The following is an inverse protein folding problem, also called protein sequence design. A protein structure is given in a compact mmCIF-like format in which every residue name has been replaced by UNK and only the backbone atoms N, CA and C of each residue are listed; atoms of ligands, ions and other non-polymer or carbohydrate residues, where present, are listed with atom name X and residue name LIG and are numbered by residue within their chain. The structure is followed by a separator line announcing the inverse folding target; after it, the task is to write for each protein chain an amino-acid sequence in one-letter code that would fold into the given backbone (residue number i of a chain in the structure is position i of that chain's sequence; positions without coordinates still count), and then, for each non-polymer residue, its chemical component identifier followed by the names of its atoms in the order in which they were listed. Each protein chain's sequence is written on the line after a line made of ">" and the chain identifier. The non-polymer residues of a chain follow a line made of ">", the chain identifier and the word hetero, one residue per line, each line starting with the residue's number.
data_IF_354809470524
#
_entry.id   IF_354809470524
#
_cell.length_a   1.000
_cell.length_b   1.000
_cell.length_c   1.000
_cell.angle_alpha   90.00
_cell.angle_beta   90.00
_cell.angle_gamma   90.00
#
_symmetry.space_group_name_H-M   'P 1'
#
loop_
_entity.id
_entity.type
_entity.pdbx_description
1 polymer ?
#
# COMPACT_ATOMS: atom_id res chain seq x y z
N UNK A 1 -11.20 -15.28 24.39
CA UNK A 1 -10.96 -16.08 22.78
C UNK A 1 -10.85 -14.74 22.29
N UNK A 2 -11.43 -13.95 21.69
CA UNK A 2 -11.16 -13.36 20.53
C UNK A 2 -10.00 -12.75 20.45
N UNK A 3 -9.47 -11.77 20.98
CA UNK A 3 -7.84 -11.39 21.31
C UNK A 3 -7.07 -12.52 21.11
N UNK A 4 -7.26 -13.77 21.99
CA UNK A 4 -6.07 -15.05 21.62
C UNK A 4 -6.11 -15.10 20.48
N UNK A 5 -7.06 -15.23 19.59
CA UNK A 5 -7.24 -16.03 18.07
C UNK A 5 -6.40 -14.89 17.28
N UNK A 6 -6.76 -13.36 17.68
CA UNK A 6 -6.39 -12.23 16.53
C UNK A 6 -4.48 -12.61 16.94
N UNK A 7 -3.85 -12.65 18.19
CA UNK A 7 -2.27 -12.74 18.28
C UNK A 7 -2.17 -14.32 17.61
N UNK A 8 -2.53 -15.37 17.78
CA UNK A 8 -2.68 -16.47 16.60
C UNK A 8 -2.24 -16.03 15.48
N UNK A 9 -2.66 -15.08 14.66
CA UNK A 9 -3.38 -14.71 13.71
C UNK A 9 -2.02 -14.21 12.92
N UNK A 10 -1.39 -13.12 13.65
CA UNK A 10 -0.03 -13.01 13.57
C UNK A 10 1.28 -13.74 12.23
N UNK A 11 0.97 -14.59 12.90
CA UNK A 11 1.99 -16.00 12.92
C UNK A 11 1.79 -16.71 11.38
N UNK A 12 0.49 -16.34 10.61
CA UNK A 12 -0.07 -16.68 9.49
C UNK A 12 -0.22 -15.84 8.54
N UNK A 13 -0.46 -14.83 8.91
CA UNK A 13 -0.60 -13.61 7.34
C UNK A 13 1.05 -12.95 7.23
N UNK A 14 1.94 -13.26 8.24
CA UNK A 14 3.35 -12.80 8.05
C UNK A 14 4.21 -13.45 7.89
N UNK A 15 3.97 -15.19 7.48
CA UNK A 15 4.78 -16.08 7.02
C UNK A 15 4.81 -16.38 5.68
N UNK A 16 5.82 -17.28 4.92
CA UNK A 16 6.01 -17.09 3.79
C UNK A 16 4.82 -17.83 2.37
N UNK A 17 3.71 -17.76 3.03
CA UNK A 17 2.53 -18.53 2.72
C UNK A 17 1.31 -17.45 3.06
N UNK A 18 1.33 -16.45 3.02
CA UNK A 18 0.23 -15.01 3.10
C UNK A 18 -0.23 -14.53 1.84
N UNK A 19 -1.08 -15.48 0.99
CA UNK A 19 -1.58 -15.59 -0.05
C UNK A 19 -3.07 -15.01 -0.37
N UNK A 20 -3.61 -15.20 0.96
CA UNK A 20 -5.21 -14.93 0.81
C UNK A 20 -5.49 -13.73 1.43
N UNK A 21 -6.89 -13.40 0.72
CA UNK A 21 -7.92 -12.05 1.31
C UNK A 21 -8.04 -12.63 2.60
N UNK A 22 -8.00 -11.93 3.14
CA UNK A 22 -9.29 -12.25 5.01
C UNK A 22 -10.69 -12.55 4.76
N UNK A 23 -11.29 -13.45 4.80
CA UNK A 23 -12.68 -14.00 4.82
C UNK A 23 -13.24 -12.52 5.76
N UNK A 24 -14.46 -12.11 5.27
CA UNK A 24 -15.34 -11.57 5.95
C UNK A 24 -15.87 -11.90 7.96
N UNK A 25 -15.64 -12.87 8.20
CA UNK A 25 -15.66 -13.73 9.16
C UNK A 25 -14.27 -12.43 10.43
N UNK A 26 -13.69 -12.77 9.26
CA UNK A 26 -11.91 -12.10 10.06
C UNK A 26 -12.05 -10.50 10.39
N UNK A 27 -12.46 -9.88 8.84
CA UNK A 27 -12.34 -8.58 8.94
C UNK A 27 -13.76 -7.98 9.92
N UNK A 28 -14.82 -9.02 10.29
CA UNK A 28 -15.77 -8.49 11.53
C UNK A 28 -14.84 -8.94 12.71
N UNK A 29 -14.28 -9.83 13.35
CA UNK A 29 -13.63 -9.88 14.42
C UNK A 29 -12.60 -9.28 14.84
N UNK A 30 -11.92 -8.47 13.92
CA UNK A 30 -11.06 -7.44 14.38
C UNK A 30 -11.47 -6.13 14.36
N UNK A 31 -12.94 -5.91 13.73
CA UNK A 31 -13.37 -4.76 13.97
C UNK A 31 -14.12 -4.66 15.18
N UNK A 32 -14.40 -5.87 15.83
CA UNK A 32 -15.14 -5.91 17.15
C UNK A 32 -14.24 -5.85 18.54
N UNK A 33 -12.87 -6.42 18.03
CA UNK A 33 -11.77 -6.26 18.63
C UNK A 33 -11.29 -4.92 18.92
N UNK A 34 -11.21 -3.96 18.07
CA UNK A 34 -11.31 -2.32 18.01
C UNK A 34 -12.17 -1.64 18.69
N UNK A 35 -12.97 -1.87 18.80
CA UNK A 35 -14.46 -1.25 19.06
C UNK A 35 -13.69 -1.79 20.87
N UNK A 36 -13.74 -3.00 21.16
CA UNK A 36 -13.56 -3.35 22.55
C UNK A 36 -12.55 -2.60 23.33
N UNK A 37 -11.36 -2.74 22.29
CA UNK A 37 -10.59 -2.20 22.62
C UNK A 37 -9.98 -0.21 23.27
N UNK A 38 -11.52 0.14 22.19
CA UNK A 38 -11.35 1.50 22.37
C UNK A 38 -12.03 1.71 23.91
N UNK A 39 -13.16 1.10 24.00
CA UNK A 39 -13.61 1.34 25.21
C UNK A 39 -13.43 0.88 26.13
N UNK A 40 -12.59 -0.17 26.56
CA UNK A 40 -11.21 -0.34 27.41
C UNK A 40 -10.75 0.67 27.79
N UNK A 41 -9.87 1.35 26.60
CA UNK A 41 -8.86 2.36 26.77
C UNK A 41 -9.62 3.59 27.67
N UNK A 42 -10.47 3.67 26.79
CA UNK A 42 -11.66 5.07 27.27
C UNK A 42 -11.85 4.54 29.03
N UNK A 43 -12.21 3.32 29.22
CA UNK A 43 -12.33 2.95 30.91
C UNK A 43 -11.16 3.21 31.47
N UNK A 44 -9.87 3.28 30.93
CA UNK A 44 -8.45 3.34 31.33
C UNK A 44 -8.47 4.59 31.46
N UNK A 45 -8.64 5.35 30.80
CA UNK A 45 -8.45 7.22 31.06
C UNK A 45 -9.22 7.94 32.05
N UNK A 46 -10.44 7.19 32.30
CA UNK A 46 -11.11 7.61 33.27
C UNK A 46 -10.52 7.42 34.72
N UNK A 47 -9.99 5.91 35.24
CA UNK A 47 -9.38 5.31 35.69
C UNK A 47 -7.92 5.77 36.01
N UNK A 48 -7.73 6.30 35.34
CA UNK A 48 -6.33 7.15 35.41
C UNK A 48 -5.22 6.39 34.93
N UNK A 49 -5.66 4.83 34.80
CA UNK A 49 -4.49 3.72 34.61
C UNK A 49 -3.54 3.82 33.55
N UNK A 50 -2.39 4.48 33.78
CA UNK A 50 -1.28 4.27 32.09
C UNK A 50 -1.05 2.81 31.94
N UNK A 51 -1.13 1.67 32.68
CA UNK A 51 -0.39 0.53 32.43
C UNK A 51 -1.85 -0.55 31.52
N UNK A 52 -2.77 0.05 31.87
CA UNK A 52 -4.16 -0.54 30.96
C UNK A 52 -4.00 0.14 30.32
N UNK A 53 -3.90 1.15 29.55
CA UNK A 53 -3.90 2.30 28.67
C UNK A 53 -3.13 1.80 27.80
N UNK A 54 -1.91 1.97 27.71
CA UNK A 54 -0.25 1.12 27.55
C UNK A 54 -0.86 -0.15 26.85
N UNK A 55 -1.39 -0.97 27.41
CA UNK A 55 -1.45 -2.49 26.94
C UNK A 55 -2.35 -2.70 26.08
N UNK A 56 -3.59 -1.70 26.15
CA UNK A 56 -4.56 -1.87 25.14
C UNK A 56 -4.20 -1.10 23.66
N UNK A 57 -3.57 -0.22 24.34
CA UNK A 57 -2.62 0.81 22.97
C UNK A 57 -1.82 0.08 22.12
N UNK A 58 -1.31 -1.23 22.91
CA UNK A 58 -0.42 -2.40 22.40
C UNK A 58 -1.07 -3.37 21.53
N UNK A 59 -1.92 -3.80 22.15
CA UNK A 59 -3.05 -4.51 21.44
C UNK A 59 -3.92 -3.87 20.01
N UNK A 60 -3.57 -2.82 20.68
CA UNK A 60 -4.45 -1.89 19.27
C UNK A 60 -3.51 -1.92 17.74
N UNK A 61 -2.00 -1.47 18.47
CA UNK A 61 -1.21 -1.64 17.18
C UNK A 61 -1.44 -2.92 16.65
N UNK A 62 -1.37 -3.83 17.32
CA UNK A 62 -1.47 -5.65 16.47
C UNK A 62 -2.52 -6.10 15.66
N UNK A 63 -3.70 -5.53 16.36
CA UNK A 63 -5.33 -5.63 15.83
C UNK A 63 -4.75 -4.83 14.51
N UNK A 64 -4.64 -3.27 14.44
CA UNK A 64 -4.43 -2.41 13.17
C UNK A 64 -3.47 -3.43 12.14
N UNK A 65 -2.38 -3.92 12.73
CA UNK A 65 -1.87 -4.26 11.71
C UNK A 65 -1.94 -5.68 11.13
N UNK A 66 -2.78 -6.67 11.76
CA UNK A 66 -3.55 -7.38 11.19
C UNK A 66 -4.57 -7.36 10.20
N UNK A 67 -5.12 -6.38 10.12
CA UNK A 67 -6.74 -5.48 9.61
C UNK A 67 -5.68 -4.73 8.44
N UNK A 68 -4.22 -4.88 8.32
CA UNK A 68 -3.25 -4.05 7.58
C UNK A 68 -3.89 -2.05 7.43
N UNK A 69 -4.34 -2.01 8.40
CA UNK A 69 -4.82 -0.23 9.25
C UNK A 69 -3.76 -0.16 9.57
N UNK A 70 -2.74 0.33 8.15
CA UNK A 70 -1.30 0.82 8.66
C UNK A 70 -1.02 2.48 8.95
N UNK A 71 -2.54 3.53 8.64
CA UNK A 71 -2.89 4.64 8.86
C UNK A 71 -2.84 5.17 10.54
N UNK A 72 -4.20 4.10 10.98
CA UNK A 72 -4.51 3.93 12.78
C UNK A 72 -2.59 3.27 13.19
N UNK A 73 -2.58 2.19 12.40
CA UNK A 73 -1.31 1.48 13.46
C UNK A 73 -0.71 2.21 13.73
N UNK A 74 0.18 3.34 12.67
CA UNK A 74 0.97 4.10 12.83
C UNK A 74 0.82 5.17 14.41
N UNK A 75 -0.60 6.13 13.44
CA UNK A 75 -1.28 7.13 14.91
C UNK A 75 -1.04 6.30 16.39
N UNK A 76 -1.83 5.08 16.27
CA UNK A 76 -1.71 4.40 18.15
C UNK A 76 -0.24 4.00 18.43
N UNK A 77 0.99 3.74 17.75
CA UNK A 77 2.44 3.74 17.76
C UNK A 77 3.08 4.95 18.02
N UNK A 78 3.15 5.71 17.62
CA UNK A 78 3.14 7.28 18.15
C UNK A 78 2.68 7.57 19.50
N UNK A 79 1.52 7.41 20.14
CA UNK A 79 0.95 7.65 20.69
C UNK A 79 1.44 6.48 21.94
N UNK A 80 1.79 5.17 21.69
CA UNK A 80 2.75 4.31 22.70
C UNK A 80 4.53 4.62 22.66
N UNK A 81 4.56 5.42 21.20
CA UNK A 81 6.31 5.72 21.52
C UNK A 81 6.49 6.77 22.54
N UNK A 82 5.60 8.05 22.55
CA UNK A 82 5.72 9.13 23.30
C UNK A 82 5.07 9.14 25.21
N UNK A 83 4.43 7.83 25.30
CA UNK A 83 4.86 7.13 26.44
C UNK A 83 5.97 6.44 26.91
N UNK A 84 6.61 5.43 25.69
CA UNK A 84 7.42 4.81 26.19
C UNK A 84 8.53 4.55 24.98
N UNK A 85 9.64 5.53 25.33
CA UNK A 85 9.93 5.92 23.91
C UNK A 85 11.38 4.84 23.73
N UNK A 86 11.81 4.11 24.97
CA UNK A 86 12.65 3.79 25.19
C UNK A 86 12.07 1.92 24.67
N UNK A 87 11.19 2.09 24.60
CA UNK A 87 10.63 0.30 24.44
C UNK A 87 11.05 -0.31 23.05
N UNK A 88 11.93 -1.61 22.91
CA UNK A 88 12.50 -2.26 21.95
C UNK A 88 11.39 -2.73 21.16
N UNK A 89 10.20 -3.11 21.80
CA UNK A 89 9.09 -3.98 21.15
C UNK A 89 8.40 -2.89 20.12
N UNK A 90 8.45 -1.59 20.67
CA UNK A 90 7.69 -0.65 19.69
C UNK A 90 8.52 -0.24 18.14
N UNK A 91 10.03 -0.51 18.11
CA UNK A 91 10.84 -0.19 17.59
C UNK A 91 10.41 -1.24 16.40
N UNK A 92 10.22 -2.82 16.83
CA UNK A 92 10.06 -3.87 16.13
C UNK A 92 8.57 -3.32 15.22
N UNK A 93 8.03 -3.34 15.82
CA UNK A 93 6.19 -2.83 15.19
C UNK A 93 6.48 -1.81 14.55
N UNK A 94 7.05 -0.75 14.70
CA UNK A 94 7.55 0.18 13.19
C UNK A 94 8.26 -0.20 12.51
N UNK A 95 9.07 -0.62 12.43
CA UNK A 95 9.92 -1.54 11.72
C UNK A 95 8.83 -2.33 10.13
N UNK A 96 7.84 -3.43 11.00
CA UNK A 96 6.97 -3.97 10.46
C UNK A 96 5.75 -3.07 10.04
N UNK A 97 4.90 -1.85 10.58
CA UNK A 97 4.55 -0.89 9.56
C UNK A 97 4.89 -0.02 8.56
N UNK A 98 6.50 -0.23 8.39
CA UNK A 98 7.14 0.41 7.49
C UNK A 98 7.08 -0.49 6.41
N UNK A 99 7.83 -2.03 6.02
CA UNK A 99 7.03 -3.30 5.46
C UNK A 99 6.12 -3.50 4.94
N UNK A 100 4.70 -3.00 5.54
CA UNK A 100 3.54 -3.36 5.21
C UNK A 100 2.77 -1.99 4.54
N UNK A 101 3.47 -1.18 4.09
CA UNK A 101 2.97 0.44 3.94
C UNK A 101 3.59 0.26 2.58
N UNK A 102 4.99 -0.43 2.29
CA UNK A 102 5.89 -0.42 1.41
C UNK A 102 5.04 -1.65 0.41
N UNK A 103 4.70 -2.53 0.93
CA UNK A 103 3.30 -3.80 0.55
C UNK A 103 2.33 -3.33 -0.02
N UNK A 104 1.52 -2.55 0.39
CA UNK A 104 -0.02 -2.09 0.24
C UNK A 104 -0.01 -1.06 -0.56
N UNK A 105 1.42 -0.20 -0.61
CA UNK A 105 1.51 0.86 -1.83
C UNK A 105 1.51 0.08 -3.00
N UNK A 106 2.87 -1.03 -3.28
CA UNK A 106 2.70 -1.73 -4.62
C UNK A 106 1.26 -2.65 -5.00
N UNK A 107 0.75 -2.60 -3.59
CA UNK A 107 -0.54 -3.76 -4.05
C UNK A 107 -1.31 -2.97 -5.13
N UNK A 108 -1.70 -1.70 -3.75
CA UNK A 108 -2.61 -0.26 -4.55
C UNK A 108 -2.00 0.09 -5.88
N UNK A 109 -0.41 -0.21 -6.19
CA UNK A 109 -0.25 0.65 -7.70
C UNK A 109 0.01 -0.42 -8.63
N UNK A 110 -0.58 -1.55 -8.44
CA UNK A 110 -0.24 -2.69 -9.17
C UNK A 110 -1.75 -3.01 -9.65
N UNK A 111 -2.91 -2.88 -8.81
CA UNK A 111 -4.03 -2.88 -9.66
C UNK A 111 -4.42 -1.23 -10.24
N UNK A 112 -4.32 -0.25 -9.61
CA UNK A 112 -4.39 1.02 -10.58
C UNK A 112 -3.46 1.10 -11.74
N UNK A 113 -2.48 0.49 -11.66
CA UNK A 113 -1.82 0.69 -13.05
C UNK A 113 -2.15 -0.45 -14.05
N UNK A 114 -2.94 -1.16 -13.77
CA UNK A 114 -3.76 -2.26 -14.77
C UNK A 114 -4.79 -1.36 -15.66
N UNK A 115 -5.88 -0.71 -14.70
CA UNK A 115 -6.83 0.03 -14.81
C UNK A 115 -6.16 1.62 -15.97
N UNK A 116 -5.15 1.56 -15.32
CA UNK A 116 -4.84 2.99 -16.27
C UNK A 116 -3.95 2.60 -17.67
N UNK A 117 -3.46 1.55 -17.75
CA UNK A 117 -3.10 1.15 -18.49
C UNK A 117 -4.32 -0.12 -19.62
N UNK A 118 -5.69 -0.16 -19.31
CA UNK A 118 -6.47 -0.33 -19.96
C UNK A 118 -7.12 0.70 -20.69
N UNK A 119 -7.59 2.14 -19.44
CA UNK A 119 -7.46 3.29 -19.82
C UNK A 119 -6.94 3.73 -21.26
N UNK A 120 -5.80 3.73 -21.37
CA UNK A 120 -4.86 3.93 -22.04
C UNK A 120 -5.02 3.49 -23.59
N UNK A 121 -5.16 2.24 -23.78
CA UNK A 121 -5.57 1.49 -24.67
C UNK A 121 -6.84 1.99 -25.52
N UNK A 122 -7.51 2.20 -24.64
CA UNK A 122 -8.83 2.24 -24.98
C UNK A 122 -8.81 4.20 -25.65
N UNK A 123 -8.44 5.10 -24.66
CA UNK A 123 -8.23 6.31 -25.46
C UNK A 123 -7.46 6.22 -26.66
N UNK A 124 -6.00 5.73 -26.86
CA UNK A 124 -5.40 5.12 -27.88
C UNK A 124 -6.06 4.39 -29.03
N UNK A 125 -6.69 4.04 -29.29
CA UNK A 125 -7.90 3.61 -29.82
C UNK A 125 -8.69 4.42 -31.23
N UNK A 126 -8.88 5.47 -30.06
CA UNK A 126 -9.79 6.55 -30.49
C UNK A 126 -9.54 7.81 -31.36
N UNK A 127 -7.36 7.30 -31.25
CA UNK A 127 -6.91 8.27 -31.91
C UNK A 127 -6.46 9.96 -31.17
N UNK A 128 -6.24 10.96 -32.07
CA UNK A 128 -5.97 12.07 -31.28
C UNK A 128 -7.03 13.01 -30.79
N UNK A 129 -8.15 12.72 -31.20
CA UNK A 129 -9.37 13.53 -30.36
C UNK A 129 -9.59 13.34 -29.20
N UNK A 130 -8.73 12.10 -28.15
CA UNK A 130 -8.53 12.39 -26.71
C UNK A 130 -6.86 12.63 -26.57
N UNK A 131 -6.40 13.66 -27.24
CA UNK A 131 -5.09 13.51 -26.69
C UNK A 131 -4.89 14.80 -25.46
N UNK A 132 -5.67 15.28 -25.38
CA UNK A 132 -5.63 16.05 -23.54
C UNK A 132 -5.53 14.72 -22.50
N UNK A 133 -6.71 13.56 -22.61
CA UNK A 133 -6.68 12.51 -22.15
C UNK A 133 -5.25 11.49 -22.26
N UNK A 134 -5.22 11.11 -23.22
CA UNK A 134 -3.90 10.54 -23.33
C UNK A 134 -2.58 11.19 -22.59
N UNK A 135 -2.40 12.11 -22.57
CA UNK A 135 -1.72 13.02 -22.36
C UNK A 135 -1.36 12.72 -20.57
N UNK A 136 -2.26 13.51 -20.12
CA UNK A 136 -2.71 13.25 -18.58
C UNK A 136 -2.62 11.87 -18.25
N UNK A 137 -2.86 10.83 -18.55
CA UNK A 137 -3.09 9.22 -18.57
C UNK A 137 -1.21 8.64 -18.46
N UNK A 138 -0.57 9.46 -19.84
CA UNK A 138 0.66 9.02 -19.32
C UNK A 138 1.56 9.75 -18.63
N UNK A 139 1.47 11.31 -17.70
CA UNK A 139 1.44 11.56 -16.80
C UNK A 139 1.48 10.79 -15.17
N UNK A 140 0.23 10.38 -15.64
CA UNK A 140 -0.15 9.52 -14.40
C UNK A 140 0.63 8.38 -14.08
N UNK A 141 0.90 7.76 -15.25
CA UNK A 141 2.07 6.79 -15.45
C UNK A 141 3.50 6.91 -15.26
N UNK A 142 3.83 7.71 -15.31
CA UNK A 142 5.24 8.16 -15.51
C UNK A 142 5.38 8.44 -14.03
N UNK A 143 4.27 8.82 -13.71
CA UNK A 143 4.66 9.64 -11.47
C UNK A 143 4.43 8.32 -10.76
N UNK A 144 3.53 7.53 -11.09
CA UNK A 144 3.52 6.01 -10.74
C UNK A 144 4.22 5.42 -10.65
N UNK A 145 5.25 4.77 -11.56
CA UNK A 145 7.01 4.78 -12.12
C UNK A 145 7.70 4.82 -11.55
N UNK A 146 7.68 6.43 -11.42
CA UNK A 146 8.92 7.18 -10.81
C UNK A 146 8.68 6.78 -9.56
N UNK A 147 7.78 7.10 -9.09
CA UNK A 147 7.51 6.92 -7.29
C UNK A 147 7.84 5.73 -7.22
N UNK A 148 7.66 4.71 -7.40
CA UNK A 148 8.03 3.62 -6.95
C UNK A 148 7.16 2.78 -6.47
N UNK A 149 5.72 3.24 -7.19
CA UNK A 149 4.57 3.05 -6.30
C UNK A 149 3.76 1.30 -7.31
N UNK A 150 4.96 1.09 -8.35
CA UNK A 150 4.65 -0.02 -9.13
C UNK A 150 6.07 -1.05 -9.62
N UNK A 151 5.70 -2.22 -9.26
CA UNK A 151 6.93 -3.40 -9.65
C UNK A 151 7.84 -3.18 -10.64
N UNK A 152 8.71 -3.60 -11.40
CA UNK A 152 9.25 -3.58 -12.36
C UNK A 152 8.29 -5.26 -13.33
N UNK A 153 7.81 -6.04 -12.43
CA UNK A 153 7.25 -7.27 -12.82
C UNK A 153 5.80 -6.39 -13.15
N UNK A 154 4.81 -5.89 -12.90
CA UNK A 154 3.35 -5.54 -12.92
C UNK A 154 3.73 -4.60 -14.43
N UNK A 155 4.64 -3.62 -14.66
CA UNK A 155 4.94 -3.24 -15.65
C UNK A 155 5.03 -3.78 -16.98
N UNK A 156 6.10 -4.89 -16.64
CA UNK A 156 6.65 -6.29 -17.37
C UNK A 156 5.49 -6.85 -17.88
N UNK A 157 4.53 -7.55 -17.00
CA UNK A 157 3.34 -8.34 -17.22
C UNK A 157 2.54 -7.47 -17.86
N UNK A 158 2.09 -6.65 -17.40
CA UNK A 158 0.89 -5.54 -18.29
C UNK A 158 1.00 -5.07 -19.71
N UNK A 159 2.68 -4.97 -19.67
CA UNK A 159 3.26 -4.78 -21.05
C UNK A 159 2.92 -3.35 -21.35
N UNK A 160 3.15 -2.79 -20.58
CA UNK A 160 2.81 -1.02 -20.54
C UNK A 160 3.69 -0.51 -21.46
N UNK A 161 5.03 -0.47 -21.30
CA UNK A 161 6.14 0.19 -22.80
C UNK A 161 5.13 -0.08 -23.79
N UNK A 162 4.63 -1.43 -24.23
CA UNK A 162 3.94 -1.08 -25.70
C UNK A 162 2.56 -0.34 -26.18
N UNK A 163 1.84 -0.25 -24.59
CA UNK A 163 1.25 0.72 -24.77
C UNK A 163 1.00 2.26 -24.94
N UNK A 164 2.08 2.35 -23.77
CA UNK A 164 2.98 3.62 -24.40
C UNK A 164 3.10 4.03 -25.32
N UNK A 165 4.14 3.03 -26.04
CA UNK A 165 4.63 2.77 -27.28
C UNK A 165 3.83 3.48 -28.68
N UNK A 166 2.49 2.58 -28.08
CA UNK A 166 1.30 2.86 -29.46
C UNK A 166 0.92 3.89 -29.22
N UNK A 167 0.52 5.05 -27.81
CA UNK A 167 0.20 6.48 -27.81
C UNK A 167 1.19 7.22 -28.49
N UNK A 168 2.56 6.83 -28.26
CA UNK A 168 3.73 7.60 -29.47
C UNK A 168 3.32 7.42 -30.51
N UNK A 169 2.48 6.04 -31.21
CA UNK A 169 2.76 6.03 -32.49
C UNK A 169 1.51 6.96 -33.54
N UNK A 170 0.95 7.95 -32.75
CA UNK A 170 -0.47 8.56 -33.69
C UNK A 170 0.03 10.05 -33.97
N UNK A 171 1.51 10.38 -33.69
CA UNK A 171 2.25 11.10 -34.99
C UNK A 171 2.10 12.80 -34.12
N UNK A 172 1.90 13.10 -32.69
CA UNK A 172 1.91 13.89 -32.08
C UNK A 172 3.19 14.42 -31.30
N UNK A 173 3.37 15.20 -31.35
CA UNK A 173 5.09 15.45 -30.60
C UNK A 173 5.23 15.42 -29.16
N UNK A 174 3.73 16.34 -29.15
CA UNK A 174 4.18 16.42 -27.36
C UNK A 174 3.68 14.79 -27.00
N UNK A 175 2.76 13.74 -27.36
CA UNK A 175 2.34 12.70 -26.88
C UNK A 175 3.67 11.87 -26.80
N UNK A 176 4.93 11.99 -27.77
CA UNK A 176 5.84 11.31 -28.14
C UNK A 176 6.72 11.88 -27.28
N UNK A 177 6.98 13.00 -26.54
CA UNK A 177 7.57 13.40 -25.68
C UNK A 177 7.22 13.29 -24.24
N UNK A 178 5.99 12.83 -23.78
CA UNK A 178 5.10 12.49 -22.73
C UNK A 178 5.46 10.88 -22.55
N UNK A 179 4.99 10.19 -23.61
CA UNK A 179 5.53 8.46 -24.02
C UNK A 179 7.25 8.11 -23.77
N UNK A 180 7.85 9.04 -24.06
CA UNK A 180 9.41 8.80 -24.21
C UNK A 180 10.19 8.93 -22.74
N UNK A 181 9.83 10.13 -21.79
CA UNK A 181 10.01 10.32 -20.25
C UNK A 181 9.33 8.81 -19.60
N UNK A 182 8.50 8.05 -19.93
CA UNK A 182 7.31 7.25 -18.71
C UNK A 182 8.70 5.89 -19.59
N UNK A 183 8.51 5.90 -20.91
CA UNK A 183 9.84 4.94 -21.20
C UNK A 183 10.98 4.83 -20.61
N UNK A 184 11.63 6.07 -20.11
CA UNK A 184 12.89 6.40 -19.79
C UNK A 184 12.37 5.51 -17.98
N UNK A 185 11.62 6.24 -17.65
CA UNK A 185 11.42 5.60 -16.37
C UNK A 185 10.55 4.06 -15.88
N UNK A 186 10.60 3.76 -17.07
CA UNK A 186 10.25 1.90 -17.43
C UNK A 186 11.35 1.43 -17.48
N UNK A 187 12.46 2.08 -17.89
CA UNK A 187 14.00 1.45 -17.84
C UNK A 187 14.67 1.35 -16.77
N UNK A 188 14.77 3.10 -16.07
CA UNK A 188 14.89 2.94 -14.47
C UNK A 188 14.49 1.95 -13.55
N UNK A 189 12.72 1.66 -13.73
CA UNK A 189 12.75 0.68 -13.20
C UNK A 189 12.87 -0.82 -13.20
N UNK A 190 13.22 -1.00 -14.44
CA UNK A 190 13.76 -2.26 -14.41
C UNK A 190 15.17 -2.19 -14.29
N UNK A 191 16.32 -1.54 -14.35
CA UNK A 191 17.46 -1.29 -13.70
C UNK A 191 17.60 -1.36 -12.47
N UNK A 192 16.25 -1.02 -11.96
CA UNK A 192 16.25 -0.82 -10.10
C UNK A 192 16.16 -2.26 -9.92
N UNK A 193 15.10 -2.99 -10.58
CA UNK A 193 14.70 -4.12 -10.15
C UNK A 193 16.19 -5.69 -10.64
N UNK A 194 16.82 -4.74 -11.24
CA UNK A 194 17.76 -5.87 -11.73
C UNK A 194 19.26 -5.99 -10.97
N UNK A 195 19.14 -4.49 -9.98
CA UNK A 195 20.35 -4.73 -8.48
C UNK A 195 19.54 -5.42 -7.35
N UNK A 196 18.23 -5.61 -7.62
CA UNK A 196 17.56 -5.92 -6.72
C UNK A 196 16.86 -4.27 -4.93
N UNK A 197 16.86 -3.89 -6.01
CA UNK A 197 15.99 -2.09 -4.97
C UNK A 197 14.57 -1.97 -6.24
#
# INVERSE_FOLDING_TARGET
>A
MRLAKASSLYHQRFGDAAEGEAPESEKKALEEARKLLTDVTAAGEVLENENLIYECLRLTVQVCIQAEDVVEARKVLEKLLSMRPDDEELKSDSARINRMEGQLSLKQGANTIEDKQKELQALVAKGLEEKPKITELLGELHDMIKGGQVTWDAVRTLKVGKDVGNAMKLGDKDLQMAGSQVVKEIQLCAQRAGIGL
#
